data_IF_035333964360
#
_entry.id   IF_035333964360
#
_cell.length_a   1.000
_cell.length_b   1.000
_cell.length_c   1.000
_cell.angle_alpha   90.00
_cell.angle_beta   90.00
_cell.angle_gamma   90.00
#
_symmetry.space_group_name_H-M   'P 1'
#
loop_
_entity.id
_entity.type
_entity.pdbx_description
1 polymer ?
#
# COMPACT_ATOMS: atom_id res chain seq x y z
N UNK A 1 -14.72 -21.92 -9.36
CA UNK A 1 -15.06 -20.18 -8.29
C UNK A 1 -16.24 -19.82 -8.87
N UNK A 2 -16.67 -19.10 -8.29
CA UNK A 2 -18.59 -19.02 -8.28
C UNK A 2 -18.40 -17.13 -8.43
N UNK A 3 -19.00 -16.44 -9.61
CA UNK A 3 -19.13 -15.66 -10.04
C UNK A 3 -20.05 -15.07 -9.32
N UNK A 4 -20.10 -13.59 -9.22
CA UNK A 4 -20.79 -12.74 -8.31
C UNK A 4 -22.37 -12.64 -9.52
N UNK A 5 -23.74 -12.34 -9.14
CA UNK A 5 -24.66 -12.28 -9.89
C UNK A 5 -24.56 -11.20 -10.74
N UNK A 6 -24.08 -9.93 -10.43
CA UNK A 6 -23.59 -9.16 -11.22
C UNK A 6 -22.37 -9.14 -11.98
N UNK A 7 -21.84 -10.01 -11.86
CA UNK A 7 -20.60 -10.12 -12.97
C UNK A 7 -20.84 -11.34 -13.74
N UNK A 8 -21.92 -12.59 -13.06
CA UNK A 8 -22.92 -12.91 -13.92
C UNK A 8 -23.58 -12.52 -15.49
N UNK A 9 -24.54 -11.29 -15.17
CA UNK A 9 -25.35 -10.50 -15.48
C UNK A 9 -24.01 -9.88 -16.92
N UNK A 10 -22.99 -9.42 -15.86
CA UNK A 10 -21.78 -8.64 -16.91
C UNK A 10 -21.26 -9.73 -18.21
N UNK A 11 -21.23 -11.17 -18.26
CA UNK A 11 -20.47 -11.99 -19.14
C UNK A 11 -21.84 -12.00 -20.26
N UNK A 12 -23.20 -11.86 -19.59
CA UNK A 12 -24.13 -12.50 -20.68
C UNK A 12 -24.20 -10.77 -21.71
N UNK A 13 -24.53 -9.50 -20.84
CA UNK A 13 -24.12 -8.41 -21.70
C UNK A 13 -23.01 -8.50 -22.78
N UNK A 14 -21.90 -9.01 -22.20
CA UNK A 14 -20.67 -9.08 -23.17
C UNK A 14 -21.37 -9.97 -24.53
N UNK A 15 -21.88 -11.10 -24.45
CA UNK A 15 -22.12 -11.97 -25.28
C UNK A 15 -23.59 -11.13 -26.18
N UNK A 16 -24.37 -10.23 -25.71
CA UNK A 16 -25.12 -9.54 -26.67
C UNK A 16 -24.38 -8.71 -27.14
N UNK A 17 -23.25 -8.18 -26.92
CA UNK A 17 -22.63 -6.96 -27.19
C UNK A 17 -22.12 -7.60 -29.03
N UNK A 18 -21.78 -8.72 -28.26
CA UNK A 18 -21.04 -9.17 -29.51
C UNK A 18 -21.90 -9.69 -30.77
N UNK A 19 -23.13 -9.74 -29.94
CA UNK A 19 -24.56 -10.54 -30.93
C UNK A 19 -24.90 -9.19 -32.12
N UNK A 20 -25.05 -8.03 -30.68
CA UNK A 20 -25.63 -6.75 -31.49
C UNK A 20 -24.68 -6.56 -32.61
N UNK A 21 -23.17 -6.78 -32.09
CA UNK A 21 -22.50 -6.32 -33.56
C UNK A 21 -22.06 -7.20 -34.76
N UNK A 22 -23.10 -8.66 -34.55
CA UNK A 22 -23.14 -9.41 -35.36
C UNK A 22 -21.56 -10.25 -35.34
N UNK A 23 -21.01 -10.06 -34.52
CA UNK A 23 -19.30 -11.04 -34.25
C UNK A 23 -19.93 -12.55 -33.76
N UNK A 24 -19.10 -13.61 -34.45
CA UNK A 24 -19.38 -15.01 -34.38
C UNK A 24 -18.89 -15.49 -32.78
N UNK A 25 -17.97 -15.02 -32.03
CA UNK A 25 -17.89 -15.48 -30.73
C UNK A 25 -17.34 -13.48 -29.62
N UNK A 26 -17.58 -13.91 -28.47
CA UNK A 26 -17.10 -13.06 -27.27
C UNK A 26 -15.84 -13.00 -26.97
N UNK A 27 -15.39 -11.80 -27.17
CA UNK A 27 -13.85 -11.55 -27.16
C UNK A 27 -13.73 -10.51 -25.79
N UNK A 28 -12.81 -10.19 -25.56
CA UNK A 28 -12.30 -9.17 -24.48
C UNK A 28 -12.93 -7.94 -24.60
N UNK A 29 -12.64 -7.74 -26.09
CA UNK A 29 -13.42 -6.15 -26.36
C UNK A 29 -14.86 -5.78 -26.25
N UNK A 30 -15.59 -6.66 -26.06
CA UNK A 30 -16.87 -7.27 -25.72
C UNK A 30 -17.41 -6.91 -24.71
N UNK A 31 -16.42 -7.71 -23.75
CA UNK A 31 -16.51 -7.64 -22.61
C UNK A 31 -15.97 -5.92 -21.81
N UNK A 32 -14.83 -5.44 -22.38
CA UNK A 32 -14.74 -4.18 -21.89
C UNK A 32 -16.03 -3.52 -22.17
N UNK A 33 -16.57 -3.18 -23.17
CA UNK A 33 -17.71 -2.60 -23.65
C UNK A 33 -19.33 -2.86 -22.38
N UNK A 34 -19.05 -3.99 -22.21
CA UNK A 34 -20.25 -4.50 -21.47
C UNK A 34 -20.00 -3.82 -19.97
N UNK A 35 -18.41 -3.75 -19.68
CA UNK A 35 -18.02 -3.39 -18.16
C UNK A 35 -18.07 -1.78 -18.04
N UNK A 36 -18.14 -0.86 -19.39
CA UNK A 36 -18.28 0.52 -19.16
C UNK A 36 -19.68 0.66 -19.06
N UNK A 37 -20.62 -0.08 -19.87
CA UNK A 37 -22.10 0.21 -19.90
C UNK A 37 -22.87 -0.40 -17.94
N UNK A 38 -21.79 -1.24 -17.49
CA UNK A 38 -22.40 -1.88 -16.12
C UNK A 38 -22.09 -0.56 -15.02
N UNK A 39 -23.34 -0.66 -13.80
CA UNK A 39 -23.49 0.13 -13.19
C UNK A 39 -22.56 -0.43 -11.87
N UNK A 40 -22.21 0.42 -11.00
CA UNK A 40 -21.36 -0.23 -9.57
C UNK A 40 -19.87 0.29 -10.17
N UNK A 41 -18.88 0.12 -9.28
CA UNK A 41 -17.44 1.10 -9.09
C UNK A 41 -16.83 0.47 -10.39
N UNK A 42 -16.71 -0.94 -10.68
CA UNK A 42 -15.91 -0.93 -11.81
C UNK A 42 -15.94 -0.34 -13.27
N UNK A 43 -17.39 -0.03 -13.58
CA UNK A 43 -17.95 0.41 -14.87
C UNK A 43 -17.48 2.49 -14.53
N UNK A 44 -17.65 2.83 -13.32
CA UNK A 44 -17.57 4.03 -13.05
C UNK A 44 -15.94 4.33 -13.31
N UNK A 45 -15.24 3.30 -12.30
CA UNK A 45 -13.56 3.85 -12.72
C UNK A 45 -13.69 3.98 -14.46
N UNK A 46 -13.84 2.70 -14.99
CA UNK A 46 -13.63 2.82 -16.18
C UNK A 46 -13.87 3.83 -17.10
N UNK A 47 -14.63 4.42 -16.96
CA UNK A 47 -15.83 5.63 -17.62
C UNK A 47 -14.85 7.19 -17.38
N UNK A 48 -14.50 7.06 -15.54
CA UNK A 48 -13.66 7.95 -15.17
C UNK A 48 -12.21 8.34 -16.00
N UNK A 49 -11.68 6.98 -16.14
CA UNK A 49 -10.48 7.36 -17.00
C UNK A 49 -10.54 7.62 -18.11
N UNK A 50 -11.65 7.90 -19.32
CA UNK A 50 -11.61 7.83 -20.42
C UNK A 50 -12.76 6.98 -20.94
N UNK A 51 -12.72 5.96 -20.76
CA UNK A 51 -13.45 4.41 -21.01
C UNK A 51 -14.25 4.68 -21.44
N UNK A 52 -15.66 5.54 -21.95
CA UNK A 52 -16.74 5.96 -22.11
C UNK A 52 -17.53 4.78 -23.19
N UNK A 53 -18.41 4.42 -22.88
CA UNK A 53 -19.09 2.92 -23.89
C UNK A 53 -18.97 3.63 -25.00
N UNK A 54 -19.87 5.08 -25.35
CA UNK A 54 -19.98 5.23 -26.81
C UNK A 54 -19.06 5.40 -27.97
N UNK A 55 -17.89 5.87 -27.23
CA UNK A 55 -16.31 5.76 -27.56
C UNK A 55 -15.96 4.84 -27.43
N UNK A 56 -15.87 3.56 -27.23
CA UNK A 56 -15.76 2.02 -27.16
C UNK A 56 -16.66 1.57 -28.10
N UNK A 57 -17.72 1.72 -28.41
CA UNK A 57 -18.68 0.87 -29.25
C UNK A 57 -18.09 1.28 -30.61
N UNK A 58 -18.09 2.21 -30.82
CA UNK A 58 -17.37 3.64 -31.95
C UNK A 58 -15.72 2.67 -32.69
N UNK A 59 -15.05 2.69 -31.64
CA UNK A 59 -13.76 2.07 -31.56
C UNK A 59 -14.02 0.60 -32.33
N UNK A 60 -14.62 -0.29 -31.41
CA UNK A 60 -14.66 -1.58 -31.92
C UNK A 60 -15.56 -1.51 -33.30
N UNK A 61 -16.32 -0.95 -33.89
CA UNK A 61 -17.46 -0.86 -35.00
C UNK A 61 -15.55 -0.38 -35.77
N UNK A 62 -15.02 0.64 -35.24
CA UNK A 62 -14.35 1.03 -36.75
C UNK A 62 -13.12 0.03 -36.76
N UNK A 63 -12.52 -1.03 -35.80
CA UNK A 63 -11.24 -1.67 -35.74
C UNK A 63 -11.89 -3.09 -36.27
N UNK A 64 -12.80 -3.72 -35.83
CA UNK A 64 -13.32 -4.96 -36.00
C UNK A 64 -14.44 -4.71 -36.94
N UNK A 65 -15.00 -3.85 -37.60
CA UNK A 65 -16.42 -3.88 -38.43
C UNK A 65 -17.59 -4.25 -37.60
N UNK A 66 -18.61 -4.61 -38.47
CA UNK A 66 -19.50 -5.01 -38.23
C UNK A 66 -20.17 -6.54 -38.86
N UNK A 67 -20.39 -7.57 -38.06
CA UNK A 67 -20.95 -8.28 -39.04
C UNK A 67 -21.87 -9.04 -39.20
N UNK A 68 -22.56 -9.54 -39.73
CA UNK A 68 -23.92 -10.42 -40.15
C UNK A 68 -24.94 -10.60 -38.97
N UNK A 69 -26.06 -10.23 -38.81
CA UNK A 69 -26.53 -9.88 -37.20
C UNK A 69 -27.37 -11.38 -37.05
N UNK A 70 -27.33 -12.43 -38.35
CA UNK A 70 -27.92 -13.46 -38.51
C UNK A 70 -27.53 -14.58 -37.73
N UNK A 71 -26.31 -14.51 -37.70
CA UNK A 71 -24.91 -15.79 -37.50
C UNK A 71 -25.29 -15.83 -35.75
N UNK A 72 -25.59 -17.42 -35.74
CA UNK A 72 -25.46 -17.59 -34.07
C UNK A 72 -23.79 -17.40 -33.72
N UNK A 73 -23.70 -17.14 -32.78
CA UNK A 73 -22.31 -17.21 -31.94
C UNK A 73 -21.90 -18.68 -31.75
N UNK A 74 -21.28 -19.06 -33.19
CA UNK A 74 -20.68 -20.31 -33.33
C UNK A 74 -19.62 -21.09 -32.26
N UNK A 75 -18.93 -19.96 -31.92
CA UNK A 75 -17.25 -20.91 -31.51
C UNK A 75 -17.39 -20.05 -29.82
N UNK A 76 -18.72 -19.81 -29.28
CA UNK A 76 -18.54 -18.99 -27.60
C UNK A 76 -17.86 -18.28 -27.24
N UNK A 77 -16.51 -18.45 -26.55
CA UNK A 77 -15.42 -17.39 -25.72
C UNK A 77 -14.34 -17.66 -26.83
N UNK A 78 -14.05 -16.20 -27.11
CA UNK A 78 -12.29 -16.63 -27.73
C UNK A 78 -11.27 -17.32 -26.22
N UNK A 79 -10.41 -17.19 -26.89
CA UNK A 79 -9.15 -17.93 -25.96
C UNK A 79 -8.48 -17.12 -25.32
N UNK A 80 -8.22 -15.76 -25.58
CA UNK A 80 -7.62 -15.01 -25.16
C UNK A 80 -9.19 -14.21 -23.62
N UNK A 81 -10.42 -14.08 -24.04
CA UNK A 81 -11.35 -14.03 -22.81
C UNK A 81 -11.32 -14.87 -22.04
N UNK A 82 -11.44 -16.21 -22.12
CA UNK A 82 -11.06 -17.50 -21.67
C UNK A 82 -10.28 -17.34 -19.82
N UNK A 83 -9.01 -16.97 -20.58
CA UNK A 83 -7.83 -16.31 -19.55
C UNK A 83 -7.92 -15.55 -18.85
N UNK A 84 -8.44 -14.00 -19.33
CA UNK A 84 -9.01 -12.72 -18.36
C UNK A 84 -10.16 -13.58 -17.37
N UNK A 85 -10.87 -14.19 -17.50
CA UNK A 85 -12.09 -15.01 -16.36
C UNK A 85 -11.28 -15.69 -15.69
N UNK A 86 -10.07 -16.57 -16.29
CA UNK A 86 -9.35 -17.47 -15.46
C UNK A 86 -8.48 -16.48 -14.48
N UNK A 87 -8.01 -15.10 -15.17
CA UNK A 87 -7.08 -14.46 -14.16
C UNK A 87 -7.81 -13.72 -13.46
N UNK A 88 -9.60 -13.55 -13.43
CA UNK A 88 -9.82 -12.67 -12.28
C UNK A 88 -10.31 -13.31 -11.35
N UNK A 89 -10.58 -14.76 -11.70
CA UNK A 89 -10.76 -16.09 -10.51
C UNK A 89 -9.33 -16.32 -9.76
N UNK A 90 -8.13 -15.85 -10.20
CA UNK A 90 -7.25 -16.13 -9.65
C UNK A 90 -6.76 -14.36 -8.57
N UNK A 91 -7.09 -13.43 -9.15
CA UNK A 91 -7.20 -11.92 -8.76
C UNK A 91 -8.61 -12.34 -7.32
N UNK A 92 -9.54 -12.81 -7.62
CA UNK A 92 -10.51 -13.09 -6.42
C UNK A 92 -9.74 -13.92 -5.68
N UNK A 93 -9.47 -15.27 -6.02
CA UNK A 93 -8.56 -15.98 -4.83
C UNK A 93 -7.48 -15.45 -3.95
N UNK A 94 -6.46 -14.14 -4.50
CA UNK A 94 -5.24 -13.46 -4.12
C UNK A 94 -6.43 -12.65 -2.86
N UNK A 95 -6.99 -12.03 -3.22
CA UNK A 95 -8.28 -10.95 -2.32
C UNK A 95 -9.03 -11.32 -1.54
N UNK A 96 -8.92 -13.01 -1.26
CA UNK A 96 -9.53 -13.91 -0.20
C UNK A 96 -10.97 -13.87 -0.72
N UNK A 97 -11.15 -13.60 -1.95
CA UNK A 97 -12.96 -13.15 -2.42
C UNK A 97 -13.26 -14.84 -2.55
N UNK A 98 -14.73 -14.81 -2.39
CA UNK A 98 -15.28 -16.46 -2.73
C UNK A 98 -16.11 -16.39 -4.13
N UNK A 99 -16.05 -15.04 -4.11
CA UNK A 99 -17.06 -14.67 -5.68
C UNK A 99 -15.79 -13.78 -6.37
N UNK A 100 -15.96 -13.88 -7.91
CA UNK A 100 -15.40 -12.79 -8.81
C UNK A 100 -15.99 -11.78 -9.15
N UNK A 101 -15.71 -10.17 -8.93
CA UNK A 101 -16.56 -9.20 -9.13
C UNK A 101 -16.04 -8.64 -10.54
N UNK A 102 -17.01 -7.31 -10.58
CA UNK A 102 -16.94 -7.18 -11.79
C UNK A 102 -15.16 -6.15 -11.82
N UNK A 103 -14.73 -5.61 -10.62
CA UNK A 103 -13.44 -5.02 -9.96
C UNK A 103 -12.32 -6.27 -10.66
N UNK A 104 -12.37 -7.18 -10.26
CA UNK A 104 -11.59 -8.46 -10.27
C UNK A 104 -11.68 -8.53 -11.84
N UNK A 105 -12.52 -8.63 -12.57
CA UNK A 105 -12.68 -8.58 -14.14
C UNK A 105 -11.87 -7.58 -14.92
N UNK A 106 -12.17 -6.04 -14.26
CA UNK A 106 -11.15 -4.79 -14.92
C UNK A 106 -9.74 -5.01 -14.43
N UNK A 107 -9.11 -5.45 -13.43
CA UNK A 107 -7.81 -6.01 -13.06
C UNK A 107 -7.53 -6.77 -13.82
N UNK A 108 -8.08 -8.01 -14.01
CA UNK A 108 -7.67 -9.07 -15.26
C UNK A 108 -7.45 -8.44 -16.33
N UNK A 109 -8.25 -7.57 -17.05
CA UNK A 109 -8.46 -6.78 -18.04
C UNK A 109 -7.38 -6.20 -18.21
N UNK A 110 -7.02 -5.10 -17.50
CA UNK A 110 -5.90 -3.58 -17.56
C UNK A 110 -4.59 -4.74 -17.55
N UNK A 111 -4.44 -5.95 -16.20
CA UNK A 111 -2.88 -6.67 -16.42
C UNK A 111 -2.66 -7.36 -18.05
N UNK A 112 -3.33 -7.64 -18.86
CA UNK A 112 -3.58 -8.12 -20.34
C UNK A 112 -3.24 -6.88 -21.54
N UNK A 113 -1.99 -6.82 -21.59
CA UNK A 113 -1.29 -5.98 -22.91
C UNK A 113 -1.51 -6.27 -24.43
N UNK A 114 -1.71 -7.95 -24.47
CA UNK A 114 -2.10 -8.31 -26.17
C UNK A 114 -3.23 -8.66 -25.98
N UNK A 115 -4.17 -8.37 -26.02
CA UNK A 115 -5.61 -8.66 -26.15
C UNK A 115 -6.23 -7.09 -27.04
N UNK A 116 -7.50 -7.56 -27.50
CA UNK A 116 -8.59 -6.46 -28.02
C UNK A 116 -8.81 -5.69 -27.37
N UNK A 117 -9.05 -5.73 -25.44
CA UNK A 117 -9.86 -4.70 -24.85
C UNK A 117 -8.21 -4.05 -24.71
N UNK A 118 -6.96 -4.39 -24.24
CA UNK A 118 -5.91 -3.62 -23.98
C UNK A 118 -5.77 -2.60 -24.97
N UNK A 119 -5.60 -3.09 -26.33
CA UNK A 119 -5.64 -2.37 -27.68
C UNK A 119 -6.51 -0.95 -27.81
N UNK A 120 -7.81 -1.69 -27.40
CA UNK A 120 -8.49 -0.61 -26.93
C UNK A 120 -8.40 1.14 -26.45
N UNK A 121 -8.23 0.13 -24.70
CA UNK A 121 -7.48 1.22 -23.93
C UNK A 121 -6.28 1.89 -24.28
N UNK A 122 -5.65 1.86 -25.45
CA UNK A 122 -4.36 2.53 -25.72
C UNK A 122 -4.64 3.19 -26.80
N UNK A 123 -5.59 3.06 -27.62
CA UNK A 123 -5.95 3.80 -28.59
C UNK A 123 -6.91 5.25 -27.81
N UNK A 124 -7.07 4.95 -26.49
CA UNK A 124 -7.94 5.92 -25.82
C UNK A 124 -7.18 6.91 -24.67
N UNK A 125 -5.95 6.31 -24.66
CA UNK A 125 -4.77 6.70 -24.19
C UNK A 125 -4.76 6.85 -22.31
N UNK A 126 -6.00 5.53 -22.22
CA UNK A 126 -6.38 5.35 -20.42
C UNK A 126 -4.62 4.94 -19.97
N UNK A 127 -4.28 5.87 -18.95
CA UNK A 127 -3.66 5.21 -18.01
C UNK A 127 -3.84 4.20 -16.97
N UNK A 128 -3.46 2.77 -17.60
CA UNK A 128 -3.72 1.27 -17.11
C UNK A 128 -2.92 1.44 -15.70
N UNK A 129 -1.79 1.54 -15.25
CA UNK A 129 -1.15 2.01 -14.01
C UNK A 129 -2.28 2.28 -12.99
N UNK A 130 -2.61 3.48 -13.09
CA UNK A 130 -3.35 4.19 -12.30
C UNK A 130 -4.76 3.68 -12.39
N UNK A 131 -5.21 3.58 -13.53
CA UNK A 131 -6.56 2.90 -12.99
C UNK A 131 -6.52 1.47 -12.28
N UNK A 132 -5.47 0.55 -12.52
CA UNK A 132 -4.99 -0.62 -11.83
C UNK A 132 -5.29 -0.42 -10.55
N UNK A 133 -4.29 0.76 -10.04
CA UNK A 133 -4.05 0.79 -8.92
C UNK A 133 -5.49 1.47 -8.12
N UNK A 134 -6.24 2.10 -8.55
CA UNK A 134 -7.05 2.61 -7.88
C UNK A 134 -8.46 1.68 -8.35
N UNK A 135 -8.43 0.85 -8.91
CA UNK A 135 -9.54 -0.43 -9.17
C UNK A 135 -9.03 -1.38 -8.32
N UNK A 136 -7.81 -2.02 -7.98
CA UNK A 136 -7.32 -2.67 -6.56
C UNK A 136 -7.59 -2.16 -5.42
N UNK A 137 -7.46 -1.12 -5.29
CA UNK A 137 -7.73 -0.23 -3.46
C UNK A 137 -9.15 -0.54 -3.67
N UNK A 138 -10.44 -0.05 -4.78
CA UNK A 138 -11.60 -0.54 -4.39
C UNK A 138 -11.72 -1.84 -4.09
N UNK A 139 -11.36 -2.90 -4.84
CA UNK A 139 -11.90 -4.28 -4.63
C UNK A 139 -11.14 -4.86 -3.16
N UNK A 140 -10.28 -4.04 -2.97
CA UNK A 140 -9.81 -4.57 -1.77
C UNK A 140 -10.70 -3.63 -0.16
N UNK A 141 -10.96 -2.44 -0.23
CA UNK A 141 -12.40 -2.22 -0.11
C UNK A 141 -13.63 -2.73 0.30
N UNK A 142 -14.08 -3.40 -1.17
CA UNK A 142 -15.73 -3.94 -1.11
C UNK A 142 -15.65 -5.84 -0.19
N UNK A 143 -13.88 -6.21 -0.21
CA UNK A 143 -13.88 -7.32 0.45
C UNK A 143 -13.90 -7.57 1.58
N UNK A 144 -13.47 -6.12 2.19
CA UNK A 144 -13.57 -5.45 4.17
C UNK A 144 -14.92 -5.23 4.46
N UNK A 145 -16.26 -5.18 2.97
CA UNK A 145 -17.22 -4.80 3.84
C UNK A 145 -18.02 -6.19 3.57
N UNK A 146 -17.58 -7.19 3.09
CA UNK A 146 -18.73 -8.16 2.87
C UNK A 146 -17.60 -9.15 4.39
N UNK A 147 -18.92 -9.40 5.73
CA UNK A 147 -19.02 -10.45 6.50
C UNK A 147 -18.33 -11.60 5.83
N UNK A 148 -16.73 -11.88 6.28
CA UNK A 148 -16.48 -13.22 5.59
C UNK A 148 -17.65 -14.40 6.68
N UNK A 149 -18.47 -15.00 5.72
CA UNK A 149 -18.67 -16.36 6.18
C UNK A 149 -17.41 -17.61 6.17
N UNK A 150 -17.32 -17.44 7.51
CA UNK A 150 -16.69 -18.79 7.99
C UNK A 150 -15.90 -19.91 6.60
N UNK A 151 -14.93 -19.92 6.81
CA UNK A 151 -13.62 -20.78 6.87
C UNK A 151 -13.42 -21.17 8.26
N UNK A 152 -13.95 -22.25 9.28
CA UNK A 152 -12.62 -22.10 10.32
C UNK A 152 -11.52 -22.09 10.47
N UNK A 153 -10.88 -20.92 9.81
CA UNK A 153 -9.79 -20.82 10.58
C UNK A 153 -9.67 -20.46 12.23
N UNK A 154 -9.05 -21.40 12.82
CA UNK A 154 -9.01 -20.71 14.20
C UNK A 154 -8.67 -18.99 14.45
N UNK A 155 -9.63 -19.09 15.41
CA UNK A 155 -9.57 -17.50 15.70
C UNK A 155 -8.37 -17.23 16.04
N UNK A 156 -7.61 -16.43 15.40
CA UNK A 156 -6.55 -15.83 15.66
C UNK A 156 -6.69 -14.34 16.13
N UNK A 157 -7.59 -14.26 17.37
CA UNK A 157 -7.86 -13.62 18.46
C UNK A 157 -6.68 -12.22 19.00
N UNK A 158 -6.11 -13.50 19.43
CA UNK A 158 -4.42 -12.84 20.24
C UNK A 158 -3.67 -12.32 19.47
N UNK A 159 -3.30 -13.61 18.26
CA UNK A 159 -2.54 -12.30 17.58
C UNK A 159 -2.76 -11.22 17.08
N UNK A 160 -4.05 -10.71 16.54
CA UNK A 160 -4.70 -9.65 16.13
C UNK A 160 -4.67 -8.51 17.74
N UNK A 161 -4.68 -9.17 18.63
CA UNK A 161 -4.42 -8.21 19.57
C UNK A 161 -3.02 -7.50 19.69
N UNK A 162 -1.84 -8.30 20.03
CA UNK A 162 -0.64 -8.08 19.89
C UNK A 162 0.21 -7.75 18.25
N UNK A 163 -0.75 -7.78 17.63
CA UNK A 163 0.13 -7.65 15.86
C UNK A 163 -0.66 -7.02 15.47
N UNK A 164 -0.04 -6.06 13.93
CA UNK A 164 -0.66 -5.67 12.78
C UNK A 164 -0.26 -6.06 11.53
N UNK A 165 -1.16 -6.42 11.02
CA UNK A 165 -1.39 -6.89 9.49
C UNK A 165 -1.09 -6.18 8.42
N UNK A 166 0.25 -6.04 7.90
CA UNK A 166 1.13 -4.68 7.36
C UNK A 166 0.27 -4.83 6.16
N UNK A 167 0.52 -6.35 5.29
CA UNK A 167 -0.24 -6.17 3.95
C UNK A 167 -1.70 -6.03 4.21
N UNK A 168 -2.56 -5.79 4.63
CA UNK A 168 -3.38 -4.95 5.34
C UNK A 168 -3.32 -3.23 4.95
N UNK A 169 -2.74 -2.89 5.37
CA UNK A 169 -2.16 -1.68 5.49
C UNK A 169 -1.50 -1.09 4.67
N UNK A 170 -1.35 -1.90 4.08
CA UNK A 170 -0.10 -1.64 2.28
C UNK A 170 -0.98 -0.39 1.22
N UNK A 171 -1.94 -0.98 1.17
CA UNK A 171 -2.45 0.39 0.64
C UNK A 171 -2.60 1.46 1.14
N UNK A 172 -2.45 2.06 2.46
CA UNK A 172 -2.18 3.35 3.54
C UNK A 172 -0.88 3.58 3.59
N UNK A 173 -0.13 3.10 3.42
CA UNK A 173 1.69 3.03 3.93
C UNK A 173 2.19 4.23 2.83
N UNK A 174 3.06 4.46 2.73
CA UNK A 174 4.03 5.53 1.84
C UNK A 174 4.46 4.87 0.97
N UNK A 175 4.66 5.08 -0.35
CA UNK A 175 5.13 4.17 -1.27
C UNK A 175 7.14 4.03 -0.86
N UNK A 176 7.36 3.07 -0.84
CA UNK A 176 8.97 2.70 -0.53
C UNK A 176 10.04 2.63 -2.03
N UNK A 177 10.39 3.62 -1.93
CA UNK A 177 12.03 4.14 -2.74
C UNK A 177 12.77 3.45 -2.56
N UNK A 178 13.51 3.37 -3.34
CA UNK A 178 15.26 3.10 -3.58
C UNK A 178 15.30 1.93 -2.72
N UNK A 179 14.45 1.22 -2.51
CA UNK A 179 14.77 -0.50 -1.78
C UNK A 179 14.80 -1.70 -2.37
N UNK A 180 14.41 -1.73 -4.13
CA UNK A 180 13.96 -2.75 -4.45
C UNK A 180 14.82 -4.04 -4.51
N UNK A 181 16.03 -3.58 -4.52
CA UNK A 181 17.34 -5.03 -4.08
C UNK A 181 17.40 -5.36 -3.07
N UNK A 182 17.20 -4.87 -1.81
CA UNK A 182 16.67 -5.33 -0.20
C UNK A 182 15.38 -6.08 -0.22
N UNK A 183 14.23 -5.43 -0.82
CA UNK A 183 13.20 -6.50 -0.97
C UNK A 183 13.15 -7.61 -1.64
N UNK A 184 14.04 -7.59 -3.34
CA UNK A 184 14.38 -8.70 -3.84
C UNK A 184 15.12 -9.96 -3.07
N UNK A 185 15.91 -9.46 -2.33
CA UNK A 185 16.96 -10.44 -1.67
C UNK A 185 16.10 -10.90 -0.43
N UNK A 186 14.68 -10.08 0.35
CA UNK A 186 14.46 -10.89 1.44
C UNK A 186 13.08 -11.80 0.65
N UNK A 187 12.84 -11.36 -0.38
CA UNK A 187 11.84 -12.09 -1.53
C UNK A 187 12.63 -13.64 -1.28
N UNK A 188 13.58 -13.46 -2.13
CA UNK A 188 14.69 -14.44 -2.08
C UNK A 188 14.81 -15.56 -1.70
N UNK A 189 15.29 -15.28 -0.33
CA UNK A 189 15.10 -15.76 0.87
C UNK A 189 14.04 -16.55 1.91
N UNK A 190 13.05 -15.28 1.98
CA UNK A 190 11.79 -15.99 2.34
C UNK A 190 11.07 -17.26 1.69
N UNK A 191 11.48 -17.18 0.27
CA UNK A 191 11.24 -18.33 -0.34
C UNK A 191 12.17 -19.69 -0.63
N UNK A 192 12.72 -19.43 0.32
CA UNK A 192 14.21 -20.80 0.15
C UNK A 192 13.57 -21.98 1.18
N UNK A 193 13.88 -23.35 1.14
CA UNK A 193 13.18 -24.34 1.99
C UNK A 193 14.12 -24.50 3.02
N UNK A 194 15.52 -23.87 3.24
CA UNK A 194 16.16 -23.52 4.35
C UNK A 194 17.13 -22.06 4.80
N UNK A 195 17.34 -21.59 5.51
CA UNK A 195 17.82 -19.91 5.78
C UNK A 195 17.09 -19.20 5.56
N UNK A 196 15.23 -19.49 5.70
CA UNK A 196 14.15 -19.14 4.79
C UNK A 196 13.85 -17.10 6.09
N UNK A 197 14.45 -17.49 6.95
CA UNK A 197 14.62 -16.31 7.82
C UNK A 197 15.63 -14.66 7.31
N UNK A 198 15.42 -14.14 6.84
CA UNK A 198 15.76 -12.92 6.41
C UNK A 198 16.17 -11.98 7.69
N UNK A 199 17.11 -11.05 8.31
CA UNK A 199 17.44 -10.27 9.16
C UNK A 199 17.65 -8.87 8.58
N UNK A 200 17.35 -7.76 8.34
CA UNK A 200 17.43 -6.75 8.26
C UNK A 200 18.58 -6.12 8.74
N UNK A 201 19.97 -5.99 8.63
CA UNK A 201 21.01 -5.63 9.31
C UNK A 201 21.52 -3.95 9.19
N UNK A 202 21.54 -3.58 9.87
CA UNK A 202 21.96 -2.15 9.34
C UNK A 202 21.67 -1.00 10.86
N UNK A 203 21.99 0.72 10.58
CA UNK A 203 22.10 1.89 11.52
C UNK A 203 20.96 1.66 11.85
N UNK A 204 20.49 2.59 12.68
CA UNK A 204 19.15 3.20 13.07
C UNK A 204 18.92 3.88 12.04
N UNK A 205 17.66 4.49 11.71
CA UNK A 205 17.26 5.28 10.86
C UNK A 205 17.39 5.24 9.52
N UNK A 206 18.42 4.15 8.90
CA UNK A 206 18.61 3.64 7.41
C UNK A 206 17.50 3.07 6.62
N UNK A 207 16.07 2.66 7.22
CA UNK A 207 14.72 2.40 6.67
C UNK A 207 14.51 0.65 6.40
N UNK A 208 14.72 0.07 7.55
CA UNK A 208 15.17 -1.27 7.62
C UNK A 208 13.51 -1.44 7.72
N UNK A 209 12.71 -0.56 8.53
CA UNK A 209 11.30 -1.01 8.47
C UNK A 209 10.34 -0.55 7.33
N UNK A 210 10.95 0.42 6.67
CA UNK A 210 10.20 0.62 5.44
C UNK A 210 10.60 -0.61 3.87
N UNK A 211 11.46 -1.39 4.64
CA UNK A 211 12.04 -2.74 3.63
C UNK A 211 10.55 -3.37 3.75
N UNK A 212 10.05 -3.43 5.01
CA UNK A 212 8.96 -4.59 5.43
C UNK A 212 8.12 -4.30 4.94
N UNK A 213 7.70 -2.73 4.67
CA UNK A 213 6.37 -1.95 4.31
C UNK A 213 6.27 -2.37 2.78
N UNK A 214 7.84 -1.83 2.27
CA UNK A 214 7.77 -2.63 0.72
C UNK A 214 7.41 -3.98 0.11
N UNK A 215 8.31 -4.83 1.17
CA UNK A 215 7.42 -5.96 1.02
C UNK A 215 6.24 -6.74 1.39
N UNK A 216 5.44 -6.02 2.21
CA UNK A 216 3.87 -5.59 2.38
C UNK A 216 3.08 -4.94 1.32
N UNK A 217 3.81 -3.47 0.72
CA UNK A 217 3.53 -3.80 -0.43
C UNK A 217 3.30 -4.63 -2.04
N UNK A 218 4.50 -4.94 -2.21
CA UNK A 218 4.37 -6.47 -3.16
C UNK A 218 3.63 -7.60 -2.65
N UNK A 219 3.33 -7.68 -1.43
CA UNK A 219 2.78 -9.01 -1.19
C UNK A 219 1.15 -8.67 -1.22
N UNK A 220 0.69 -7.88 -1.36
CA UNK A 220 -0.43 -6.75 -1.20
C UNK A 220 -0.91 -7.10 -3.13
N UNK A 221 0.38 -6.40 -3.65
CA UNK A 221 -0.22 -6.39 -5.11
C UNK A 221 0.07 -7.59 -6.03
N UNK A 222 0.68 -8.68 -4.84
CA UNK A 222 0.86 -10.23 -5.56
C UNK A 222 1.84 -10.15 -6.39
N UNK A 223 2.78 -9.86 -6.46
CA UNK A 223 3.93 -9.29 -7.11
C UNK A 223 5.24 -9.98 -6.10
N UNK A 224 4.79 -10.92 -6.11
CA UNK A 224 5.84 -11.85 -5.09
C UNK A 224 5.56 -13.33 -5.73
N UNK A 225 6.65 -14.22 -5.41
CA UNK A 225 6.58 -16.02 -5.98
C UNK A 225 5.80 -16.76 -5.62
N UNK A 226 5.41 -18.06 -6.35
CA UNK A 226 4.00 -18.19 -5.53
C UNK A 226 3.91 -18.90 -4.56
N UNK A 227 4.88 -19.12 -3.78
CA UNK A 227 5.56 -19.43 -2.17
C UNK A 227 5.18 -18.40 -1.21
N UNK A 228 4.89 -17.47 -1.28
CA UNK A 228 4.51 -16.16 -0.53
C UNK A 228 3.45 -15.95 -0.98
N UNK A 229 2.37 -15.90 -2.35
CA UNK A 229 1.44 -15.98 -2.58
C UNK A 229 0.31 -16.22 -1.48
N UNK A 230 -0.50 -15.58 -0.72
CA UNK A 230 -1.40 -15.93 0.32
C UNK A 230 -1.26 -15.64 1.41
N UNK A 231 0.22 -15.31 1.71
CA UNK A 231 0.88 -15.48 3.14
C UNK A 231 0.61 -14.01 3.74
N UNK A 232 0.40 -13.69 4.95
CA UNK A 232 0.09 -12.74 6.13
C UNK A 232 1.54 -12.15 5.89
N UNK A 233 1.84 -10.92 6.09
CA UNK A 233 3.45 -9.92 6.68
C UNK A 233 2.38 -9.10 8.01
N UNK A 234 2.79 -9.79 8.98
CA UNK A 234 2.33 -9.80 10.70
C UNK A 234 3.74 -8.80 11.13
N UNK A 235 3.30 -7.74 12.05
CA UNK A 235 4.68 -7.17 12.48
C UNK A 235 3.68 -6.99 14.16
N UNK A 236 4.78 -8.00 15.00
CA UNK A 236 4.43 -8.03 16.13
C UNK A 236 5.73 -7.12 17.03
N UNK A 237 4.40 -6.84 18.07
CA UNK A 237 4.55 -5.79 19.15
C UNK A 237 5.18 -6.32 20.42
N UNK A 238 5.96 -6.59 20.33
CA UNK A 238 6.64 -6.93 21.95
C UNK A 238 5.95 -5.96 22.83
N UNK A 239 6.24 -4.47 22.62
CA UNK A 239 6.19 -3.99 23.80
C UNK A 239 4.28 -3.52 24.53
N UNK A 240 3.30 -4.07 23.20
CA UNK A 240 2.02 -4.60 23.50
C UNK A 240 2.19 -6.17 24.74
N UNK A 241 2.74 -6.64 23.98
CA UNK A 241 2.71 -8.35 24.70
C UNK A 241 3.25 -8.31 26.56
N UNK A 242 4.53 -7.28 26.77
CA UNK A 242 5.10 -7.05 28.14
C UNK A 242 3.87 -5.92 28.48
N UNK A 243 3.17 -5.43 28.07
CA UNK A 243 2.14 -4.15 28.88
C UNK A 243 0.95 -4.84 29.53
N UNK A 244 1.31 -4.41 30.54
CA UNK A 244 0.01 -4.91 31.74
C UNK A 244 0.42 -6.22 32.25
N UNK A 245 1.39 -6.99 32.57
CA UNK A 245 1.88 -8.05 32.41
C UNK A 245 2.73 -7.46 33.97
N UNK A 246 2.51 -8.31 34.93
CA UNK A 246 2.70 -8.10 36.45
C UNK A 246 3.84 -8.72 36.60
N UNK A 247 4.08 -10.10 36.07
CA UNK A 247 4.94 -11.03 36.66
C UNK A 247 5.39 -11.54 35.26
N UNK A 248 6.59 -11.78 35.22
CA UNK A 248 7.12 -12.62 33.81
C UNK A 248 6.80 -13.61 33.53
N UNK A 249 5.90 -14.82 34.22
CA UNK A 249 5.50 -16.01 33.68
C UNK A 249 3.90 -15.69 32.84
N UNK A 250 3.32 -14.27 33.03
CA UNK A 250 2.21 -14.23 32.35
C UNK A 250 2.85 -13.61 30.68
N UNK A 251 3.61 -12.64 30.78
CA UNK A 251 4.44 -12.67 29.29
C UNK A 251 4.71 -14.03 28.87
N UNK A 252 5.66 -14.90 29.43
CA UNK A 252 6.07 -16.11 28.81
C UNK A 252 4.83 -16.96 28.20
N UNK A 253 3.95 -16.64 28.62
CA UNK A 253 2.80 -17.34 28.55
C UNK A 253 1.90 -17.24 27.17
N UNK A 254 1.34 -15.23 26.97
CA UNK A 254 1.31 -14.85 25.80
C UNK A 254 2.16 -15.32 25.03
N UNK A 255 3.01 -15.18 24.79
CA UNK A 255 3.88 -15.52 23.92
C UNK A 255 3.97 -16.86 23.47
N UNK A 256 3.96 -17.84 24.24
CA UNK A 256 3.19 -19.37 23.83
C UNK A 256 2.23 -19.61 22.70
N UNK A 257 1.25 -18.60 23.98
CA UNK A 257 -0.35 -18.49 23.21
C UNK A 257 -0.03 -17.94 21.71
N UNK A 258 0.51 -16.98 21.54
CA UNK A 258 0.42 -16.09 20.32
C UNK A 258 1.26 -17.10 19.21
N UNK A 259 2.72 -17.55 19.29
CA UNK A 259 3.21 -18.51 19.09
C UNK A 259 2.77 -19.58 18.28
N UNK A 260 1.16 -19.69 19.57
CA UNK A 260 0.38 -21.43 19.38
C UNK A 260 -0.01 -20.75 17.53
N UNK A 261 -1.14 -19.85 18.16
CA UNK A 261 -1.48 -19.50 17.11
C UNK A 261 -0.76 -19.69 15.91
N UNK A 262 0.02 -18.55 16.11
CA UNK A 262 0.96 -19.08 14.41
C UNK A 262 1.67 -20.27 13.93
N UNK A 263 1.87 -21.02 14.56
CA UNK A 263 2.14 -22.83 14.37
C UNK A 263 0.79 -23.24 13.36
N UNK A 264 -0.09 -22.51 14.20
CA UNK A 264 -1.70 -23.52 13.18
C UNK A 264 -2.24 -22.85 12.11
N UNK A 265 -1.45 -21.43 11.74
CA UNK A 265 -1.72 -20.98 10.97
C UNK A 265 -0.05 -20.78 9.70
N UNK A 266 0.44 -21.71 9.27
CA UNK A 266 1.29 -21.67 8.58
C UNK A 266 1.48 -20.28 7.29
N UNK A 267 0.52 -19.56 7.20
CA UNK A 267 0.84 -18.84 5.97
C UNK A 267 1.03 -17.55 6.47
N UNK A 268 1.64 -17.48 7.81
CA UNK A 268 2.01 -16.25 8.34
C UNK A 268 3.58 -15.82 8.60
N UNK A 269 4.17 -14.74 8.30
CA UNK A 269 5.51 -14.11 8.10
C UNK A 269 5.66 -13.11 9.34
N UNK A 270 6.42 -13.54 10.12
CA UNK A 270 6.38 -12.49 11.37
C UNK A 270 7.41 -11.37 11.51
N UNK A 271 7.12 -10.27 11.17
CA UNK A 271 7.91 -9.34 11.53
C UNK A 271 8.09 -8.87 12.45
N UNK A 272 9.48 -8.62 12.77
CA UNK A 272 9.86 -8.18 14.51
C UNK A 272 10.83 -7.29 14.04
N UNK A 273 10.87 -5.95 14.33
CA UNK A 273 11.95 -4.74 14.53
C UNK A 273 12.34 -4.87 16.00
N UNK A 274 13.54 -4.60 16.02
CA UNK A 274 14.50 -4.54 17.41
C UNK A 274 14.51 -6.20 17.40
N UNK A 275 14.43 -7.15 16.55
CA UNK A 275 14.53 -8.53 16.84
C UNK A 275 15.69 -8.90 17.94
N UNK A 276 16.57 -8.27 17.91
CA UNK A 276 17.46 -8.11 19.66
C UNK A 276 16.89 -8.31 20.80
N UNK A 277 15.76 -7.97 20.94
CA UNK A 277 15.21 -7.04 22.09
C UNK A 277 14.41 -8.87 22.60
N UNK A 278 14.32 -9.44 21.60
CA UNK A 278 13.53 -11.16 21.96
C UNK A 278 14.77 -12.18 21.70
N UNK A 279 16.01 -11.92 21.47
CA UNK A 279 17.29 -13.20 21.13
C UNK A 279 17.54 -12.90 22.52
N UNK A 280 18.11 -11.49 22.94
CA UNK A 280 19.51 -11.30 23.24
C UNK A 280 18.81 -10.78 25.05
N UNK A 281 17.39 -10.50 25.74
CA UNK A 281 16.89 -10.02 26.97
C UNK A 281 17.33 -10.93 27.91
N UNK A 282 18.48 -12.32 27.84
CA UNK A 282 18.93 -12.71 29.20
C UNK A 282 19.68 -12.64 29.81
N UNK A 283 20.33 -11.58 29.29
CA UNK A 283 21.56 -11.08 29.75
C UNK A 283 21.91 -10.37 31.03
N UNK A 284 20.44 -9.38 31.58
CA UNK A 284 20.29 -8.56 32.76
C UNK A 284 18.85 -9.08 33.22
N UNK A 285 19.70 -9.14 34.92
CA UNK A 285 18.86 -9.45 36.06
C UNK A 285 17.20 -8.98 35.50
N UNK A 286 16.26 -9.30 35.55
CA UNK A 286 14.92 -9.03 35.26
C UNK A 286 14.64 -8.84 33.93
N UNK A 287 15.62 -9.43 33.05
CA UNK A 287 15.31 -9.48 31.14
C UNK A 287 14.24 -10.91 30.80
N UNK A 288 13.21 -10.19 30.40
CA UNK A 288 12.21 -11.25 29.77
C UNK A 288 13.24 -12.22 28.80
N UNK A 289 13.16 -13.18 28.79
CA UNK A 289 13.77 -14.45 28.01
C UNK A 289 12.79 -15.40 26.92
N UNK A 290 12.31 -14.09 25.89
CA UNK A 290 11.52 -14.93 25.05
C UNK A 290 12.67 -15.80 24.29
N UNK A 291 13.60 -15.20 23.68
CA UNK A 291 14.68 -16.45 23.31
C UNK A 291 14.58 -17.74 23.22
N UNK A 292 14.14 -18.07 24.49
CA UNK A 292 13.69 -19.38 24.99
C UNK A 292 12.61 -20.06 24.00
N UNK A 293 11.58 -19.37 23.95
CA UNK A 293 10.30 -19.39 23.54
C UNK A 293 10.69 -19.85 21.90
N UNK A 294 11.14 -18.18 21.06
CA UNK A 294 11.19 -18.59 19.78
C UNK A 294 12.24 -19.96 18.73
N UNK A 295 13.33 -19.92 19.63
CA UNK A 295 14.81 -20.43 19.08
C UNK A 295 14.03 -22.23 18.81
N UNK A 296 13.21 -23.11 19.71
CA UNK A 296 12.62 -24.16 19.43
C UNK A 296 11.45 -24.16 17.78
N UNK A 297 10.70 -22.80 18.08
CA UNK A 297 9.52 -22.83 17.30
C UNK A 297 10.59 -22.24 15.42
N UNK A 298 11.57 -21.45 15.51
CA UNK A 298 12.64 -21.20 14.66
C UNK A 298 13.34 -22.39 14.17
N UNK A 299 14.16 -23.37 15.48
CA UNK A 299 14.83 -24.71 14.98
C UNK A 299 13.95 -25.88 14.06
N UNK A 300 12.83 -25.66 14.66
CA UNK A 300 11.76 -26.69 13.76
C UNK A 300 11.42 -26.51 12.50
N UNK A 301 11.80 -25.25 12.07
CA UNK A 301 11.03 -24.60 10.54
C UNK A 301 9.33 -24.38 11.19
N UNK A 302 8.74 -24.39 12.30
CA UNK A 302 7.63 -23.82 12.59
C UNK A 302 7.01 -22.38 12.43
N UNK A 303 7.49 -21.81 12.23
CA UNK A 303 7.76 -20.06 12.43
C UNK A 303 8.61 -19.34 11.16
N UNK A 304 8.08 -18.55 10.47
CA UNK A 304 9.32 -17.86 9.00
C UNK A 304 9.06 -16.67 9.77
N UNK A 305 9.93 -15.96 9.91
CA UNK A 305 10.84 -14.51 10.80
C UNK A 305 11.06 -13.46 9.56
N UNK A 306 10.45 -12.63 9.35
CA UNK A 306 11.53 -10.98 9.13
C UNK A 306 12.03 -10.46 10.30
N UNK A 307 13.35 -10.00 10.87
CA UNK A 307 13.90 -9.41 11.74
C UNK A 307 14.45 -8.48 10.91
N UNK A 308 14.37 -7.27 11.85
CA UNK A 308 15.54 -6.12 11.65
C UNK A 308 16.61 -5.81 13.33
N UNK A 309 17.66 -5.35 13.43
CA UNK A 309 18.39 -4.99 14.04
C UNK A 309 19.62 -4.32 13.61
N UNK A 310 20.22 -3.94 14.33
CA UNK A 310 21.94 -3.27 14.31
C UNK A 310 22.95 -4.06 13.70
N UNK A 311 24.07 -4.20 13.33
CA UNK A 311 24.91 -4.89 13.03
C UNK A 311 25.49 -5.22 14.50
N UNK A 312 25.62 -4.90 15.25
CA UNK A 312 26.51 -4.66 16.68
C UNK A 312 25.68 -5.93 17.20
N UNK A 313 24.33 -5.97 17.18
CA UNK A 313 23.38 -6.69 18.00
C UNK A 313 23.51 -8.03 16.70
N UNK A 314 23.47 -8.11 15.80
CA UNK A 314 23.67 -9.18 14.89
C UNK A 314 24.01 -9.99 15.79
N UNK A 315 25.64 -9.83 15.29
CA UNK A 315 26.95 -10.25 15.57
C UNK A 315 26.83 -10.46 17.05
N UNK A 316 26.75 -10.11 18.08
CA UNK A 316 26.32 -10.10 19.71
C UNK A 316 25.15 -11.35 19.97
N UNK A 317 24.21 -11.75 19.06
CA UNK A 317 23.27 -12.39 19.93
C UNK A 317 22.62 -13.39 19.22
N UNK A 318 22.89 -13.06 17.17
CA UNK A 318 22.43 -13.71 16.31
C UNK A 318 23.88 -14.91 15.88
N UNK A 319 24.74 -14.12 15.58
CA UNK A 319 25.58 -14.57 15.19
C UNK A 319 26.41 -16.00 16.38
N UNK A 320 26.44 -15.84 17.89
CA UNK A 320 26.70 -16.60 18.70
C UNK A 320 26.18 -17.41 19.10
N UNK A 321 25.06 -17.57 18.58
CA UNK A 321 24.12 -18.85 18.55
C UNK A 321 23.90 -19.64 17.84
N UNK A 322 24.57 -20.66 17.61
CA UNK A 322 24.24 -21.46 16.71
C UNK A 322 22.99 -22.26 15.78
N UNK A 323 22.23 -21.72 16.59
CA UNK A 323 20.63 -22.30 16.83
C UNK A 323 20.01 -21.52 15.77
N UNK A 324 20.39 -19.80 16.17
CA UNK A 324 20.00 -18.65 15.41
C UNK A 324 20.25 -18.56 14.00
N UNK A 325 21.66 -18.55 13.76
CA UNK A 325 22.83 -18.58 12.70
C UNK A 325 22.18 -19.44 11.89
N UNK A 326 22.27 -20.44 11.78
CA UNK A 326 21.78 -21.58 10.95
C UNK A 326 20.47 -21.01 10.21
N UNK A 327 19.48 -20.48 10.37
CA UNK A 327 17.97 -19.72 10.58
C UNK A 327 18.14 -18.69 9.67
N UNK A 328 19.19 -18.10 10.57
CA UNK A 328 18.64 -16.26 9.68
C UNK A 328 20.04 -16.21 8.28
N UNK A 329 19.29 -15.18 7.59
CA UNK A 329 20.21 -14.62 6.80
C UNK A 329 20.46 -13.33 6.83
N UNK A 330 21.38 -12.43 6.85
CA UNK A 330 21.57 -11.58 7.17
C UNK A 330 21.27 -10.54 5.74
N UNK A 331 21.20 -9.76 5.34
CA UNK A 331 20.84 -8.70 4.10
C UNK A 331 21.18 -7.47 4.65
N UNK A 332 22.41 -6.87 4.67
CA UNK A 332 22.91 -5.76 4.92
C UNK A 332 21.99 -4.11 4.41
N UNK A 333 21.57 -3.21 4.85
CA UNK A 333 20.93 -1.93 4.53
C UNK A 333 21.83 -0.90 4.88
N UNK A 334 22.39 -0.38 3.83
CA UNK A 334 23.54 0.49 3.95
C UNK A 334 22.50 2.24 3.89
N UNK A 335 23.43 2.87 4.41
CA UNK A 335 22.74 4.12 4.06
C UNK A 335 22.67 4.43 2.54
N UNK A 336 21.79 5.07 2.53
CA UNK A 336 21.55 5.76 1.00
C UNK A 336 22.07 7.20 0.91
N UNK A 337 23.37 7.08 -0.18
CA UNK A 337 23.53 8.31 -0.70
C UNK A 337 22.54 9.63 -0.55
N UNK A 338 23.13 10.60 -0.76
CA UNK A 338 21.94 12.19 -0.95
C UNK A 338 21.16 11.95 -2.47
N UNK A 339 21.69 11.50 -3.29
CA UNK A 339 20.33 11.19 -4.28
C UNK A 339 19.60 10.34 -4.48
N UNK A 340 20.39 9.15 -3.45
CA UNK A 340 18.85 8.69 -3.18
C UNK A 340 18.23 8.67 -2.43
N UNK A 341 18.61 9.58 -1.27
CA UNK A 341 17.39 10.59 0.00
C UNK A 341 16.77 11.24 -0.57
N UNK A 342 17.60 11.98 -1.82
CA UNK A 342 16.75 13.10 -2.05
C UNK A 342 15.39 12.25 -2.93
N UNK A 343 15.34 11.47 -3.56
CA UNK A 343 14.35 10.41 -4.50
C UNK A 343 13.39 9.88 -3.75
N UNK A 344 13.95 9.62 -2.04
CA UNK A 344 12.82 9.48 -1.24
C UNK A 344 12.15 10.44 -0.55
N UNK A 345 12.88 11.20 0.03
CA UNK A 345 11.88 12.73 -0.33
C UNK A 345 10.96 13.33 -1.02
N UNK A 346 11.40 12.89 -2.41
CA UNK A 346 10.40 13.35 -3.30
C UNK A 346 9.27 12.48 -3.62
N UNK A 347 9.46 11.06 -3.06
CA UNK A 347 8.23 10.10 -2.71
C UNK A 347 7.61 10.64 -1.56
N UNK A 348 7.89 10.79 -0.61
CA UNK A 348 7.32 11.07 0.66
C UNK A 348 6.49 12.87 0.93
N UNK A 349 7.27 13.70 -0.29
CA UNK A 349 6.82 15.15 -0.37
C UNK A 349 5.26 15.10 -0.14
N UNK A 350 4.42 14.55 -1.06
CA UNK A 350 2.97 14.76 -1.37
C UNK A 350 2.06 14.11 -0.08
N UNK A 351 2.83 13.61 1.06
CA UNK A 351 2.55 12.87 2.28
C UNK A 351 2.81 13.72 3.42
N UNK A 352 4.12 14.36 3.01
CA UNK A 352 4.37 15.76 3.92
C UNK A 352 3.44 16.91 3.84
N UNK A 353 3.29 17.54 2.52
CA UNK A 353 2.57 18.55 2.05
C UNK A 353 0.86 18.39 2.30
N UNK A 354 0.32 17.31 2.47
CA UNK A 354 -0.89 16.64 2.43
C UNK A 354 -1.22 16.94 4.19
N UNK A 355 0.03 16.64 4.94
CA UNK A 355 -0.24 16.74 6.63
C UNK A 355 -0.01 17.98 6.73
N UNK A 356 0.88 19.03 6.31
CA UNK A 356 1.44 19.96 6.78
C UNK A 356 0.21 21.10 6.29
N UNK A 357 -0.07 20.86 5.15
CA UNK A 357 -1.27 21.83 4.52
C UNK A 357 -0.29 22.95 3.65
N UNK A 358 0.81 22.44 3.65
CA UNK A 358 1.40 23.47 2.73
C UNK A 358 2.54 23.41 1.92
N UNK A 359 3.12 24.01 0.99
CA UNK A 359 3.76 22.74 -0.64
C UNK A 359 5.29 23.14 -0.19
N UNK A 360 6.48 22.29 -0.31
CA UNK A 360 7.23 21.74 -0.53
C UNK A 360 8.01 22.00 -1.43
N UNK A 361 9.19 22.78 -1.74
CA UNK A 361 9.67 23.12 -2.98
C UNK A 361 10.87 22.00 -2.90
N UNK A 362 11.18 21.73 -4.25
CA UNK A 362 12.55 20.66 -5.03
C UNK A 362 13.24 21.15 -3.92
N UNK A 363 13.97 22.96 -4.40
CA UNK A 363 15.13 23.03 -3.43
C UNK A 363 15.34 23.12 -1.78
N UNK A 364 13.83 22.89 -1.37
CA UNK A 364 13.95 22.84 0.20
C UNK A 364 14.05 21.12 0.42
N UNK A 365 13.64 20.21 -0.74
CA UNK A 365 14.40 18.92 -0.74
C UNK A 365 15.85 18.92 -0.58
N UNK A 366 16.43 19.22 -1.39
CA UNK A 366 17.66 20.01 -1.51
C UNK A 366 18.78 20.08 -0.78
N UNK A 367 18.13 21.27 0.16
CA UNK A 367 18.99 21.88 1.17
C UNK A 367 18.33 21.03 2.17
N UNK A 368 17.61 20.48 2.70
CA UNK A 368 17.23 19.46 3.69
C UNK A 368 18.29 18.11 3.35
N UNK A 369 18.51 17.31 2.96
CA UNK A 369 19.60 16.41 2.61
C UNK A 369 21.12 17.11 2.81
N UNK A 370 20.88 18.36 2.16
CA UNK A 370 22.60 18.79 2.30
C UNK A 370 22.99 19.46 3.72
N UNK A 371 21.33 19.47 4.64
CA UNK A 371 22.01 20.24 5.68
C UNK A 371 22.24 19.25 6.66
N UNK A 372 20.85 18.23 6.49
CA UNK A 372 21.32 16.90 7.29
C UNK A 372 22.46 16.20 6.76
N UNK A 373 22.91 16.27 5.94
CA UNK A 373 24.50 15.06 5.69
C UNK A 373 25.95 16.22 6.31
N UNK A 374 25.42 18.04 6.71
CA UNK A 374 26.54 18.67 7.04
C UNK A 374 26.71 18.63 8.79
N UNK A 375 25.26 18.74 9.09
CA UNK A 375 25.02 19.04 10.33
C UNK A 375 24.45 18.44 11.33
N UNK A 376 24.32 17.24 11.12
CA UNK A 376 23.53 15.42 11.54
C UNK A 376 24.82 14.64 11.07
N UNK A 377 25.88 14.71 12.00
CA UNK A 377 26.98 13.73 11.43
C UNK A 377 26.54 12.14 12.11
N UNK A 378 26.14 12.10 13.44
CA UNK A 378 25.53 11.25 14.12
C UNK A 378 24.30 10.41 13.68
N UNK A 379 23.87 11.06 12.65
CA UNK A 379 22.57 10.15 12.58
C UNK A 379 23.05 9.84 10.96
N UNK A 380 21.60 8.77 10.62
CA UNK A 380 21.72 8.24 9.43
C UNK A 380 20.75 8.63 8.41
N UNK A 381 21.21 8.66 7.38
CA UNK A 381 19.72 8.81 5.89
C UNK A 381 19.44 7.65 5.80
N UNK A 382 18.00 7.79 5.34
CA UNK A 382 17.03 9.33 4.81
C UNK A 382 16.93 9.77 6.08
N UNK A 383 16.37 9.20 7.49
CA UNK A 383 15.89 9.08 8.56
C UNK A 383 16.09 10.86 8.74
N UNK A 384 17.10 11.26 9.34
CA UNK A 384 17.79 12.39 9.46
C UNK A 384 16.97 13.56 8.90
N UNK A 385 16.93 13.91 7.17
CA UNK A 385 16.44 14.09 6.33
C UNK A 385 15.60 14.44 6.36
N UNK A 386 14.58 13.25 6.27
CA UNK A 386 12.53 13.73 7.03
C UNK A 386 12.58 14.31 7.61
N UNK A 387 13.69 13.85 8.71
CA UNK A 387 13.06 14.39 10.45
C UNK A 387 13.42 16.04 9.92
N UNK A 388 14.26 16.59 9.81
CA UNK A 388 14.76 17.85 9.57
C UNK A 388 13.98 18.73 8.56
N UNK A 389 13.28 18.16 7.49
CA UNK A 389 12.47 18.43 6.64
C UNK A 389 10.71 18.82 7.27
N UNK A 390 10.22 17.71 7.97
CA UNK A 390 9.51 17.35 8.77
C UNK A 390 9.27 19.06 9.63
N UNK A 391 10.34 18.68 10.59
CA UNK A 391 10.38 20.28 11.68
C UNK A 391 10.48 21.19 10.92
N UNK A 392 11.04 21.43 9.39
CA UNK A 392 11.11 22.72 8.82
C UNK A 392 9.45 22.88 8.17
N UNK A 393 9.03 22.06 8.00
CA UNK A 393 7.77 22.22 7.49
C UNK A 393 6.75 22.62 8.33
N UNK A 394 6.46 21.93 9.64
CA UNK A 394 5.78 22.19 11.00
C UNK A 394 6.16 23.84 11.18
N UNK A 395 7.30 24.41 11.59
CA UNK A 395 7.67 25.52 11.88
C UNK A 395 7.18 26.68 10.42
N UNK A 396 7.31 25.92 9.16
CA UNK A 396 6.62 27.15 7.99
C UNK A 396 5.11 27.36 8.42
N UNK A 397 4.44 26.47 8.89
CA UNK A 397 2.67 25.95 9.06
C UNK A 397 2.58 26.36 9.95
N UNK A 398 3.80 26.59 10.90
CA UNK A 398 3.28 27.88 12.47
C UNK A 398 3.39 29.03 11.92
N UNK A 399 4.03 29.28 11.02
CA UNK A 399 4.67 30.91 10.85
C UNK A 399 3.43 31.32 10.01
N UNK A 400 3.17 30.68 8.47
CA UNK A 400 1.88 30.81 7.74
C UNK A 400 0.80 30.88 9.31
N UNK A 401 0.26 30.22 9.70
CA UNK A 401 -1.19 30.88 11.03
C UNK A 401 -0.89 32.22 11.48
N UNK A 402 0.79 32.39 11.88
CA UNK A 402 1.04 33.57 12.89
C UNK A 402 0.55 34.66 12.08
N UNK A 403 1.46 34.50 10.73
CA UNK A 403 1.53 35.64 9.61
C UNK A 403 -0.28 36.11 9.26
N UNK A 404 -0.85 35.20 9.05
CA UNK A 404 -2.35 35.08 9.00
C UNK A 404 -2.85 35.85 9.95
N UNK A 405 -2.51 35.39 11.19
CA UNK A 405 -3.56 36.48 12.45
C UNK A 405 -2.76 37.95 12.18
N UNK A 406 -1.96 38.02 12.71
CA UNK A 406 -1.20 39.41 12.24
C UNK A 406 -1.83 40.30 10.84
N UNK A 407 -1.85 39.49 9.77
CA UNK A 407 -2.90 40.22 8.71
C UNK A 407 -4.15 40.10 8.91
N UNK A 408 -4.85 39.18 9.54
CA UNK A 408 -6.24 39.79 10.16
C UNK A 408 -6.41 40.81 11.07
N UNK A 409 -5.56 40.48 11.70
CA UNK A 409 -5.54 41.67 13.07
C UNK A 409 -5.43 43.28 12.62
N UNK A 410 -4.66 42.81 11.56
CA UNK A 410 -4.14 44.05 11.24
C UNK A 410 -5.47 44.81 9.85
N UNK A 411 -5.49 43.76 9.23
CA UNK A 411 -7.36 44.41 8.33
C UNK A 411 -8.30 44.59 9.34
N UNK A 412 -8.46 44.32 10.44
CA UNK A 412 -9.04 44.39 11.77
C UNK A 412 -8.99 46.14 11.64
N UNK A 413 -8.04 46.21 12.37
CA UNK A 413 -7.43 47.71 12.55
C UNK A 413 -7.95 48.51 11.80
N UNK A 414 -7.56 48.27 10.61
CA UNK A 414 -7.90 49.46 9.27
C UNK A 414 -9.21 49.50 9.26
N UNK A 415 -9.77 48.19 9.24
CA UNK A 415 -11.23 48.60 8.92
C UNK A 415 -12.26 49.22 9.96
N UNK A 416 -11.87 49.47 11.44
CA UNK A 416 -12.13 49.91 12.48
C UNK A 416 -12.05 51.67 12.47
N UNK A 417 -10.65 51.56 11.69
CA UNK A 417 -10.22 52.96 11.45
C UNK A 417 -10.60 53.88 10.11
N UNK A 418 -11.08 53.23 9.53
CA UNK A 418 -11.77 53.79 8.18
C UNK A 418 -13.32 53.39 8.38
N UNK A 419 -14.09 52.63 9.42
CA UNK A 419 -15.68 52.94 10.04
C UNK A 419 -15.38 54.55 10.71
N UNK A 420 -14.36 54.54 11.95
CA UNK A 420 -14.40 55.61 12.51
C UNK A 420 -13.83 57.22 11.92
N UNK A 421 -13.37 57.05 10.81
CA UNK A 421 -12.89 58.02 9.78
C UNK A 421 -14.08 58.07 8.60
N UNK A 422 -15.45 57.39 9.03
CA UNK A 422 -16.09 57.03 7.59
C UNK A 422 -16.26 56.99 6.76
N UNK A 423 -15.37 56.89 5.97
CA UNK A 423 -14.37 56.28 4.89
C UNK A 423 -15.24 54.94 4.25
N UNK A 424 -16.41 54.73 3.96
CA UNK A 424 -17.62 53.55 3.65
C UNK A 424 -17.01 52.76 2.24
N UNK A 425 -16.06 53.49 1.33
CA UNK A 425 -15.47 52.67 0.51
C UNK A 425 -14.55 52.16 0.66
N UNK A 426 -13.77 52.54 1.62
CA UNK A 426 -12.38 52.27 2.17
C UNK A 426 -12.81 50.80 3.00
N UNK A 427 -13.49 50.90 4.17
CA UNK A 427 -14.42 49.84 5.03
C UNK A 427 -14.90 48.96 4.51
N UNK A 428 -15.78 48.91 3.04
CA UNK A 428 -16.26 47.90 2.19
C UNK A 428 -15.36 46.86 1.57
N UNK A 429 -14.38 47.62 0.80
CA UNK A 429 -13.19 46.79 0.46
C UNK A 429 -12.05 46.39 1.16
N UNK A 430 -11.89 46.85 2.25
CA UNK A 430 -11.25 46.16 3.73
C UNK A 430 -11.52 44.83 3.64
N UNK A 431 -13.19 44.81 4.27
CA UNK A 431 -14.24 43.62 4.70
C UNK A 431 -14.18 42.54 3.28
N UNK A 432 -14.30 42.78 1.91
CA UNK A 432 -14.38 41.99 0.61
C UNK A 432 -12.80 41.48 1.00
N UNK A 433 -11.61 42.34 1.46
CA UNK A 433 -10.61 41.28 1.50
C UNK A 433 -10.76 40.66 2.46
N UNK A 434 -11.14 40.80 3.77
CA UNK A 434 -11.19 39.90 4.53
C UNK A 434 -11.73 38.65 4.37
N UNK A 435 -13.15 38.70 4.03
CA UNK A 435 -13.80 37.95 3.01
C UNK A 435 -13.00 36.81 2.24
N UNK A 436 -12.49 37.19 1.26
CA UNK A 436 -11.18 36.62 0.57
C UNK A 436 -10.48 35.86 1.19
N UNK A 437 -9.70 36.38 2.34
CA UNK A 437 -8.66 35.18 2.75
C UNK A 437 -8.95 34.26 4.10
N UNK A 438 -10.63 34.39 4.33
CA UNK A 438 -10.88 33.38 4.98
C UNK A 438 -11.37 31.87 4.46
N UNK A 439 -11.86 32.11 2.74
CA UNK A 439 -12.27 31.07 1.72
C UNK A 439 -11.15 31.00 0.61
N UNK A 440 -9.99 30.44 0.61
CA UNK A 440 -9.33 30.94 -0.84
C UNK A 440 -9.81 29.67 -1.94
N UNK A 441 -11.00 28.40 -1.76
CA UNK A 441 -11.62 27.76 -2.04
C UNK A 441 -12.88 28.04 -2.90
N UNK A 442 -13.50 29.29 -3.31
CA UNK A 442 -14.34 30.28 -3.98
C UNK A 442 -13.55 30.71 -5.04
N UNK A 443 -13.30 30.25 -6.40
CA UNK A 443 -12.99 31.16 -7.41
C UNK A 443 -14.35 31.76 -7.93
N UNK A 444 -14.31 33.45 -7.77
CA UNK A 444 -15.49 34.43 -8.28
C UNK A 444 -16.45 34.33 -8.96
N UNK A 445 -17.31 34.20 -8.69
CA UNK A 445 -18.25 34.79 -9.34
C UNK A 445 -18.20 36.17 -10.06
#
# INVERSE_FOLDING_TARGET
MRYHETTAALILRAAQEARSLGHSCVGTAHLLLALSGAPGMAGHLLRGAGGERELLLRLVEVLYGRGHRDLPLRQGMTAQLRRVLGDASREAAIQGSDRVSNLHILLALLRRQRCSAGELLDILAVDRDRLFTAGAELSWRENRAQPKRNKEGLSMKLLEQFSEDMIQKAGSMEPVIGREREIDMVISILSRKHKNNPALVGEPGVGKTAIAEGLAQRMACGNVPPQLKGKRLVSLNISNLVAGTKYRGEFEERLRDVLSEIRRNSDVILFVDEMHTIVGAGAAEGAIDAANIFKPALGRGELQMLGATTLTEYRKYIEKDPALERRFRPVTVEEPGEAETLSILRGLQPGLERHHGLRITDEALTEAVRLAGRYLPEQFFPDKAIDLLDEGAAHAAMGELRMGKDQRQALEQALSEAVRESQFERAAQLRDRMRKSVDPRRPGR
#
